data_IF_624660279666
#
_entry.id   IF_624660279666
#
_cell.length_a   1.000
_cell.length_b   1.000
_cell.length_c   1.000
_cell.angle_alpha   90.00
_cell.angle_beta   90.00
_cell.angle_gamma   90.00
#
_symmetry.space_group_name_H-M   'P 1'
#
loop_
_entity.id
_entity.type
_entity.pdbx_description
1 polymer ?
#
# COMPACT_ATOMS: atom_id res chain seq x y z
N UNK A 1 -24.06 15.38 -1.46
CA UNK A 1 -25.49 14.47 -0.98
C UNK A 1 -25.58 15.18 0.06
N UNK A 2 -26.63 15.11 0.79
CA UNK A 2 -27.38 15.92 1.94
C UNK A 2 -27.23 15.09 3.20
N UNK A 3 -26.99 15.99 4.38
CA UNK A 3 -26.31 15.07 5.66
C UNK A 3 -28.03 13.76 5.60
N UNK A 4 -29.17 14.33 5.90
CA UNK A 4 -30.40 13.77 5.79
C UNK A 4 -30.18 11.89 5.12
N UNK A 5 -29.72 12.26 3.55
CA UNK A 5 -29.51 11.39 3.15
C UNK A 5 -28.49 10.39 3.64
N UNK A 6 -27.28 11.04 4.14
CA UNK A 6 -25.94 10.73 4.72
C UNK A 6 -26.83 9.12 6.31
N UNK A 7 -27.56 10.05 6.92
CA UNK A 7 -27.93 9.11 8.09
C UNK A 7 -29.03 8.11 7.76
N UNK A 8 -29.36 8.34 6.57
CA UNK A 8 -30.28 7.04 6.06
C UNK A 8 -30.10 5.75 5.80
N UNK A 9 -28.54 6.17 5.50
CA UNK A 9 -27.50 4.79 4.72
C UNK A 9 -26.41 4.53 5.61
N UNK A 10 -26.11 5.70 6.50
CA UNK A 10 -24.85 4.95 7.66
C UNK A 10 -25.30 5.87 9.32
N UNK A 11 -25.66 5.01 10.30
CA UNK A 11 -26.86 5.31 11.59
C UNK A 11 -26.10 6.07 12.19
N UNK A 12 -24.38 5.80 12.14
CA UNK A 12 -23.38 6.69 12.56
C UNK A 12 -21.81 7.19 12.04
N UNK A 13 -21.48 7.95 12.47
CA UNK A 13 -20.20 8.40 11.63
C UNK A 13 -18.87 7.17 11.55
N UNK A 14 -18.84 6.41 13.00
CA UNK A 14 -18.18 4.81 12.22
C UNK A 14 -18.69 3.87 10.94
N UNK A 15 -19.77 3.80 11.38
CA UNK A 15 -20.04 2.96 10.20
C UNK A 15 -19.62 3.74 8.66
N UNK A 16 -19.80 5.02 8.84
CA UNK A 16 -19.65 5.64 7.28
C UNK A 16 -18.22 5.86 7.10
N UNK A 17 -17.48 5.85 8.20
CA UNK A 17 -15.88 5.73 8.16
C UNK A 17 -15.51 4.48 8.15
N UNK A 18 -16.20 3.56 8.37
CA UNK A 18 -15.94 2.19 8.25
C UNK A 18 -15.98 1.62 7.02
N UNK A 19 -17.49 2.29 6.31
CA UNK A 19 -17.61 2.15 4.79
C UNK A 19 -16.75 2.68 4.12
N UNK A 20 -16.07 3.13 4.18
CA UNK A 20 -14.84 4.36 3.05
C UNK A 20 -13.57 4.05 3.47
N UNK A 21 -13.26 3.57 4.71
CA UNK A 21 -12.09 2.48 4.80
C UNK A 21 -12.19 1.10 4.15
N UNK A 22 -13.27 0.37 4.45
CA UNK A 22 -13.25 -1.07 3.35
C UNK A 22 -13.55 -0.39 1.85
N UNK A 23 -13.85 0.47 1.10
CA UNK A 23 -13.90 0.78 -0.39
C UNK A 23 -12.34 1.17 -0.51
N UNK A 24 -11.41 1.95 0.50
CA UNK A 24 -10.17 2.11 0.34
C UNK A 24 -9.36 1.22 0.60
N UNK A 25 -9.29 0.12 1.33
CA UNK A 25 -9.12 -0.82 0.98
C UNK A 25 -9.28 -2.14 0.03
N UNK A 26 -10.05 -2.25 -0.30
CA UNK A 26 -10.28 -3.21 -1.28
C UNK A 26 -9.68 -1.99 -3.20
N UNK A 27 -9.77 -0.85 -2.64
CA UNK A 27 -9.19 -0.14 -3.84
C UNK A 27 -7.68 -0.58 -3.87
N UNK A 28 -6.56 -0.27 -2.62
CA UNK A 28 -5.65 -1.11 -2.40
C UNK A 28 -4.96 -2.24 -3.03
N UNK A 29 -6.13 -3.57 -2.19
CA UNK A 29 -5.86 -4.54 -2.47
C UNK A 29 -5.77 -4.98 -4.50
N UNK A 30 -7.21 -3.93 -5.02
CA UNK A 30 -6.76 -4.57 -6.65
C UNK A 30 -6.18 -3.94 -7.21
N UNK A 31 -5.10 -2.54 -6.79
CA UNK A 31 -3.95 -2.22 -7.19
C UNK A 31 -3.12 -3.10 -6.85
N UNK A 32 -2.37 -4.03 -5.81
CA UNK A 32 -1.55 -4.36 -5.61
C UNK A 32 -1.88 -5.63 -6.46
N UNK A 33 -3.03 -6.22 -6.44
CA UNK A 33 -3.17 -8.05 -7.49
C UNK A 33 -3.05 -7.40 -9.01
N UNK A 34 -3.74 -6.24 -9.24
CA UNK A 34 -3.55 -6.04 -10.83
C UNK A 34 -1.79 -5.81 -10.77
N UNK A 35 -1.48 -5.33 -10.08
CA UNK A 35 0.40 -5.17 -10.15
C UNK A 35 1.02 -5.94 -10.18
N UNK A 36 0.99 -7.29 -9.88
CA UNK A 36 1.32 -8.77 -9.21
C UNK A 36 0.93 -9.65 -10.94
N UNK A 37 -0.27 -9.45 -11.28
CA UNK A 37 -0.94 -9.94 -12.31
C UNK A 37 -0.20 -9.86 -14.09
N UNK A 38 0.35 -8.38 -13.94
CA UNK A 38 1.01 -8.24 -15.23
C UNK A 38 2.42 -8.98 -15.30
N UNK A 39 2.36 -9.73 -16.97
CA UNK A 39 3.31 -9.98 -17.54
C UNK A 39 4.81 -9.63 -17.52
N UNK A 40 5.63 -10.21 -17.20
CA UNK A 40 7.18 -9.44 -17.28
C UNK A 40 8.32 -10.18 -16.45
N UNK A 41 9.10 -9.84 -15.88
CA UNK A 41 9.99 -10.32 -15.15
C UNK A 41 10.13 -9.82 -13.57
N UNK A 42 10.35 -10.04 -12.47
CA UNK A 42 10.05 -9.98 -10.99
C UNK A 42 9.99 -8.77 -10.91
N UNK A 43 11.68 -7.66 -11.55
CA UNK A 43 11.78 -6.28 -11.43
C UNK A 43 10.62 -5.56 -12.11
N UNK A 44 10.10 -5.69 -13.03
CA UNK A 44 8.88 -5.10 -13.24
C UNK A 44 7.75 -5.23 -12.46
N UNK A 45 7.80 -6.44 -12.04
CA UNK A 45 6.26 -6.58 -10.93
C UNK A 45 6.92 -6.25 -9.60
N UNK A 46 7.64 -5.83 -9.16
CA UNK A 46 8.66 -4.88 -8.32
C UNK A 46 7.89 -3.51 -8.35
N UNK A 47 8.26 -3.05 -9.64
CA UNK A 47 8.32 -1.63 -10.18
C UNK A 47 7.13 -1.18 -9.69
N UNK A 48 6.12 -2.01 -10.60
CA UNK A 48 4.72 -1.82 -10.92
C UNK A 48 3.91 -1.94 -8.60
N UNK A 49 4.10 -2.48 -8.44
CA UNK A 49 4.00 -3.16 -6.96
C UNK A 49 3.95 -1.54 -6.03
N UNK A 50 5.09 -1.16 -6.29
CA UNK A 50 5.49 0.01 -5.66
C UNK A 50 4.65 0.81 -5.86
N UNK A 51 4.49 1.13 -7.41
CA UNK A 51 3.68 2.46 -7.84
C UNK A 51 2.38 2.15 -7.33
N UNK A 52 2.03 1.06 -7.15
CA UNK A 52 0.66 0.93 -6.88
C UNK A 52 0.42 1.55 -5.32
N UNK A 53 1.39 1.76 -4.85
CA UNK A 53 1.47 2.08 -3.50
C UNK A 53 1.12 3.79 -3.50
N UNK A 54 2.00 4.38 -3.99
CA UNK A 54 2.00 5.86 -4.36
C UNK A 54 0.92 6.40 -5.43
N UNK A 55 0.63 5.53 -6.37
CA UNK A 55 -0.70 5.64 -7.40
C UNK A 55 -2.25 5.91 -6.07
N UNK A 56 -2.02 4.89 -5.11
CA UNK A 56 -3.01 4.94 -4.27
C UNK A 56 -3.22 6.15 -2.72
N UNK A 57 -1.80 6.69 -2.47
CA UNK A 57 -1.90 7.32 -1.58
C UNK A 57 -2.57 8.89 -2.60
N UNK A 58 -1.86 9.00 -4.12
CA UNK A 58 -1.92 10.21 -4.03
C UNK A 58 -3.58 10.37 -4.93
N UNK A 59 -3.95 9.37 -5.70
CA UNK A 59 -6.04 9.09 -5.72
C UNK A 59 -6.50 9.52 -4.79
N UNK A 60 -5.89 8.50 -3.57
CA UNK A 60 -6.42 9.37 -1.93
C UNK A 60 -6.81 10.03 -1.41
N UNK A 61 -5.94 11.05 -1.94
CA UNK A 61 -5.60 12.53 -1.31
C UNK A 61 -5.95 12.98 0.05
N UNK A 62 -6.42 13.94 0.29
CA UNK A 62 -6.81 14.09 1.54
C UNK A 62 -8.12 12.72 2.02
N UNK A 63 -8.73 12.53 1.51
CA UNK A 63 -9.40 11.35 2.00
C UNK A 63 -8.79 9.96 2.61
N UNK A 64 -7.14 9.79 2.18
CA UNK A 64 -6.03 9.14 2.69
C UNK A 64 -6.04 9.26 4.47
N UNK A 65 -5.77 10.72 4.49
CA UNK A 65 -5.08 11.28 5.93
C UNK A 65 -6.57 10.84 6.95
N UNK A 66 -7.89 11.41 6.05
CA UNK A 66 -9.01 11.39 7.36
C UNK A 66 -9.38 9.68 7.25
N UNK A 67 -9.32 8.41 6.62
CA UNK A 67 -9.35 7.45 6.39
C UNK A 67 -7.80 6.99 7.56
N UNK A 68 -6.78 6.71 7.03
CA UNK A 68 -5.71 6.35 7.60
C UNK A 68 -4.81 6.76 8.03
N UNK A 69 -5.15 7.88 9.00
CA UNK A 69 -4.51 9.14 9.91
C UNK A 69 -5.52 9.37 10.84
N UNK A 70 -6.76 9.11 10.92
CA UNK A 70 -7.44 9.51 12.18
C UNK A 70 -7.03 8.84 13.56
N UNK A 71 -7.92 9.10 14.72
CA UNK A 71 -8.02 9.15 15.67
C UNK A 71 -8.70 7.41 16.02
N UNK A 72 -9.48 7.60 14.60
CA UNK A 72 -10.43 5.83 15.06
C UNK A 72 -9.56 5.25 14.65
N UNK A 73 -8.44 5.47 14.27
CA UNK A 73 -7.47 4.18 13.89
C UNK A 73 -7.39 3.04 14.88
N UNK A 74 -7.26 3.90 16.39
CA UNK A 74 -7.73 3.13 17.71
C UNK A 74 -8.36 2.36 18.28
N UNK A 75 -9.77 2.42 17.21
CA UNK A 75 -11.19 1.49 17.02
C UNK A 75 -10.65 0.14 16.97
N UNK A 76 -11.19 -0.94 17.43
CA UNK A 76 -10.73 -2.63 17.01
C UNK A 76 -11.23 -2.60 16.03
N UNK A 77 -12.57 -2.17 15.58
CA UNK A 77 -13.19 -2.25 14.03
C UNK A 77 -12.12 -2.32 13.10
N UNK A 78 -11.49 -0.99 13.01
CA UNK A 78 -10.91 0.02 12.39
C UNK A 78 -9.58 -0.74 12.48
N UNK A 79 -9.18 -1.26 13.69
CA UNK A 79 -7.58 -1.63 13.79
C UNK A 79 -7.61 -2.88 12.28
N UNK A 80 -8.95 -4.39 13.14
CA UNK A 80 -8.95 -5.11 12.74
C UNK A 80 -8.87 -4.99 11.01
N UNK A 81 -9.45 -4.11 10.57
CA UNK A 81 -9.41 -3.77 9.03
C UNK A 81 -7.93 -3.56 8.11
N UNK A 82 -7.43 -2.32 8.94
CA UNK A 82 -6.05 -2.08 8.48
C UNK A 82 -5.10 -3.41 8.68
N UNK A 83 -5.39 -3.74 10.03
CA UNK A 83 -4.53 -5.62 9.87
C UNK A 83 -4.94 -6.13 8.56
N UNK A 84 -5.88 -6.52 8.16
CA UNK A 84 -6.54 -7.31 7.39
C UNK A 84 -5.99 -6.98 5.78
N UNK A 85 -6.15 -5.30 5.54
CA UNK A 85 -5.40 -5.36 3.85
C UNK A 85 -4.13 -5.22 4.01
N UNK A 86 -3.47 -4.98 5.24
CA UNK A 86 -1.83 -5.61 5.16
C UNK A 86 -1.72 -7.04 4.83
N UNK A 87 -2.26 -7.41 5.63
CA UNK A 87 -1.91 -9.06 5.21
C UNK A 87 -2.70 -9.26 3.78
N UNK A 88 -3.47 -9.23 3.56
CA UNK A 88 -3.83 -9.37 2.48
C UNK A 88 -3.17 -8.79 0.93
N UNK A 89 -2.39 -8.05 0.92
CA UNK A 89 -1.38 -7.03 0.43
C UNK A 89 -0.13 -8.02 0.34
N UNK A 90 0.30 -8.56 1.72
CA UNK A 90 1.73 -9.51 1.96
C UNK A 90 1.53 -10.52 1.46
N UNK A 91 0.33 -11.23 1.67
CA UNK A 91 0.05 -12.96 1.11
C UNK A 91 -0.14 -12.63 -0.28
N UNK A 92 -0.94 -11.92 -1.02
CA UNK A 92 -0.51 -11.49 -2.71
C UNK A 92 0.57 -11.70 -2.68
N UNK A 93 1.89 -11.00 -2.55
CA UNK A 93 2.86 -10.72 -2.91
C UNK A 93 3.91 -12.26 -2.38
N UNK A 94 3.17 -12.43 -1.35
CA UNK A 94 4.31 -14.11 -0.82
C UNK A 94 3.80 -14.98 -1.76
N UNK A 95 2.73 -15.11 -2.58
CA UNK A 95 2.35 -16.09 -3.44
C UNK A 95 3.30 -15.79 -4.73
N UNK A 96 3.62 -14.86 -5.15
CA UNK A 96 4.47 -14.84 -6.68
C UNK A 96 5.80 -14.89 -5.96
N UNK A 97 6.15 -14.65 -5.04
CA UNK A 97 7.77 -14.86 -4.50
C UNK A 97 7.70 -16.60 -3.73
N UNK A 98 7.03 -17.05 -3.73
CA UNK A 98 6.96 -18.61 -3.51
C UNK A 98 6.99 -19.82 -4.53
N UNK A 99 6.07 -18.96 -5.73
CA UNK A 99 6.35 -19.69 -7.09
C UNK A 99 7.59 -19.34 -7.44
N UNK A 100 8.13 -18.38 -7.46
CA UNK A 100 9.43 -18.28 -8.56
C UNK A 100 10.78 -18.44 -7.81
N UNK A 101 10.26 -18.67 -6.67
CA UNK A 101 11.96 -19.12 -5.90
C UNK A 101 11.47 -20.24 -4.69
N UNK A 102 10.66 -20.82 -5.17
CA UNK A 102 10.20 -21.68 -4.22
C UNK A 102 10.10 -22.39 -2.81
N UNK A 103 10.24 -20.64 -2.27
CA UNK A 103 10.08 -20.57 -0.79
C UNK A 103 9.19 -21.18 0.11
N UNK A 104 9.12 -21.42 0.73
CA UNK A 104 7.87 -21.91 2.10
C UNK A 104 7.30 -20.59 2.05
N UNK A 105 5.99 -20.76 2.78
CA UNK A 105 4.87 -19.84 2.89
C UNK A 105 5.36 -18.99 4.10
N UNK A 106 5.89 -19.51 4.98
CA UNK A 106 6.59 -18.48 6.59
C UNK A 106 7.37 -17.59 5.72
N UNK A 107 8.36 -18.11 4.96
CA UNK A 107 9.62 -16.85 4.53
C UNK A 107 8.84 -16.67 3.49
N UNK A 108 8.11 -16.53 2.68
CA UNK A 108 7.44 -16.32 1.34
C UNK A 108 6.56 -15.00 2.27
N UNK A 109 5.88 -15.26 3.13
CA UNK A 109 4.86 -14.21 3.55
C UNK A 109 5.39 -13.40 4.35
N UNK A 110 6.93 -13.30 5.16
CA UNK A 110 7.81 -12.94 6.02
C UNK A 110 8.34 -11.49 4.33
N UNK A 111 8.76 -12.41 3.46
CA UNK A 111 9.47 -11.37 2.17
C UNK A 111 8.30 -10.54 1.93
N UNK A 112 7.19 -11.20 1.56
CA UNK A 112 5.62 -9.92 1.20
C UNK A 112 5.37 -8.90 2.18
N UNK A 113 5.49 -9.39 3.26
CA UNK A 113 5.47 -8.01 4.31
C UNK A 113 6.36 -6.75 4.39
N UNK A 114 7.76 -7.36 4.27
CA UNK A 114 8.67 -6.58 4.37
C UNK A 114 8.70 -5.59 3.36
N UNK A 115 8.39 -5.96 1.92
CA UNK A 115 8.19 -5.17 0.43
C UNK A 115 6.90 -4.71 0.72
N UNK A 116 5.95 -4.89 1.09
CA UNK A 116 4.14 -4.44 1.53
C UNK A 116 4.63 -3.12 1.91
N UNK A 117 5.61 -3.52 3.53
CA UNK A 117 5.03 -2.39 4.63
C UNK A 117 6.26 -1.48 3.98
N UNK A 118 7.69 -1.48 3.11
CA UNK A 118 8.35 -0.66 2.51
C UNK A 118 7.53 0.26 1.57
N UNK A 119 6.76 -0.64 0.59
CA UNK A 119 6.05 0.78 -0.43
C UNK A 119 5.04 1.43 0.54
N UNK A 120 4.52 0.86 1.09
CA UNK A 120 2.97 1.48 1.86
C UNK A 120 3.98 2.96 3.06
N UNK A 121 5.34 2.62 3.92
CA UNK A 121 6.00 3.09 4.44
C UNK A 121 6.25 4.46 4.23
N UNK A 122 6.95 4.12 2.65
CA UNK A 122 7.88 5.12 1.85
C UNK A 122 6.84 6.04 1.09
N UNK A 123 5.29 5.39 0.51
CA UNK A 123 4.53 6.47 0.10
C UNK A 123 3.36 6.98 1.25
N UNK A 124 3.61 6.70 2.22
CA UNK A 124 2.71 7.31 3.14
C UNK A 124 3.84 8.59 3.81
N UNK A 125 5.21 8.44 4.01
CA UNK A 125 5.83 9.39 4.00
C UNK A 125 6.47 10.44 2.43
N UNK A 126 6.35 10.06 2.25
CA UNK A 126 6.57 10.81 0.76
C UNK A 126 4.95 11.54 0.52
N UNK A 127 4.14 11.41 0.93
CA UNK A 127 3.07 12.10 0.35
C UNK A 127 3.00 13.16 1.99
N UNK A 128 3.13 12.85 3.17
CA UNK A 128 3.37 13.72 4.14
C UNK A 128 4.49 14.77 3.82
N UNK A 129 5.37 14.64 3.35
CA UNK A 129 6.44 15.87 3.22
C UNK A 129 6.28 16.46 2.16
N UNK A 130 4.62 16.57 1.40
CA UNK A 130 4.32 17.38 0.12
C UNK A 130 4.62 17.05 -1.15
N UNK A 131 5.24 16.06 -1.56
CA UNK A 131 5.51 15.31 -2.81
C UNK A 131 6.56 16.15 -3.18
N UNK A 132 7.60 16.52 -2.30
CA UNK A 132 8.60 17.75 -3.69
C UNK A 132 9.43 16.85 -4.48
N UNK A 133 9.45 14.94 -4.13
CA UNK A 133 10.13 14.48 -5.30
C UNK A 133 8.64 13.69 -6.43
N UNK A 134 9.03 14.17 -7.43
CA UNK A 134 8.39 13.30 -8.46
C UNK A 134 7.01 12.06 -7.86
N UNK A 135 6.41 11.80 -8.05
CA UNK A 135 5.69 10.59 -7.46
C UNK A 135 6.50 8.98 -8.20
N UNK A 136 6.56 9.70 -9.67
CA UNK A 136 7.54 8.28 -10.73
C UNK A 136 9.19 8.13 -10.24
N UNK A 137 9.17 9.30 -9.62
CA UNK A 137 10.67 9.37 -9.07
C UNK A 137 10.79 8.66 -8.07
N UNK A 138 9.90 9.19 -6.95
CA UNK A 138 10.06 8.42 -5.56
C UNK A 138 9.70 6.82 -5.93
N UNK A 139 8.62 6.52 -6.22
CA UNK A 139 8.99 5.08 -7.06
C UNK A 139 9.82 4.29 -7.26
N UNK A 140 10.30 4.92 -8.14
CA UNK A 140 11.30 3.98 -9.00
C UNK A 140 12.37 4.03 -7.89
N UNK A 141 12.71 5.29 -6.72
CA UNK A 141 14.25 5.42 -6.09
C UNK A 141 13.24 3.88 -5.07
N UNK A 142 12.24 3.66 -4.28
CA UNK A 142 11.75 2.55 -3.19
C UNK A 142 11.99 1.10 -4.36
N UNK A 143 11.09 1.04 -5.64
CA UNK A 143 11.67 -0.41 -6.27
C UNK A 143 13.06 -0.58 -6.47
N UNK A 144 13.80 0.35 -6.84
CA UNK A 144 15.42 0.11 -6.75
C UNK A 144 15.46 -0.47 -5.81
N UNK A 145 15.33 0.19 -4.83
CA UNK A 145 15.75 -0.28 -3.23
C UNK A 145 15.18 -1.57 -2.92
N UNK A 146 13.88 -1.81 -3.11
CA UNK A 146 13.37 -2.88 -2.51
C UNK A 146 14.21 -4.07 -3.96
N UNK A 147 14.48 -4.34 -5.29
CA UNK A 147 15.23 -4.97 -5.90
C UNK A 147 16.70 -5.39 -5.74
N UNK A 148 17.33 -4.12 -6.02
CA UNK A 148 18.77 -4.17 -5.73
C UNK A 148 19.80 -3.38 -4.75
N UNK A 149 18.54 -3.35 -3.84
CA UNK A 149 19.42 -2.94 -2.24
C UNK A 149 20.57 -1.63 -2.27
N UNK A 150 20.63 -1.04 -1.22
CA UNK A 150 21.24 -0.07 -1.05
C UNK A 150 22.59 0.13 -1.77
N UNK A 151 23.42 -1.17 -2.10
CA UNK A 151 24.76 -0.96 -2.99
C UNK A 151 24.45 -0.91 -4.25
N UNK A 152 23.17 -0.70 -4.88
CA UNK A 152 23.04 -0.56 -5.94
C UNK A 152 22.75 1.11 -6.24
N UNK A 153 22.83 2.22 -5.50
CA UNK A 153 22.51 3.51 -5.14
C UNK A 153 23.94 3.97 -5.50
N UNK A 154 24.23 5.05 -6.60
CA UNK A 154 25.64 5.80 -6.73
C UNK A 154 25.96 6.08 -5.59
N UNK A 155 27.52 6.02 -4.98
CA UNK A 155 28.23 6.61 -3.83
C UNK A 155 28.78 8.32 -4.41
N UNK A 156 28.55 9.39 -3.60
CA UNK A 156 28.99 10.29 -3.75
C UNK A 156 30.98 10.22 -3.49
N UNK A 157 31.44 10.67 -4.50
CA UNK A 157 32.77 10.69 -4.28
C UNK A 157 32.81 12.04 -3.26
N UNK A 158 33.71 11.71 -2.30
CA UNK A 158 34.48 12.46 -1.22
C UNK A 158 34.75 13.43 -1.75
#
# INVERSE_FOLDING_TARGET
>A
VSKPVLYQHFPGKLDLYLALLDKHCDTLESLVRAALEVGGDNEVRVERTVAAYFQFVTSAGAAFRMVFESDLTSVPQVRARLDAVELNCAEAIAEVIAEDTGADDERALLLGSALAGMAQVAARHWLAQGGDVPEAEAARMISSLAWRGLGSFPKVEA
#
